data_IF_509561442199
#
_entry.id   IF_509561442199
#
_cell.length_a   1.000
_cell.length_b   1.000
_cell.length_c   1.000
_cell.angle_alpha   90.00
_cell.angle_beta   90.00
_cell.angle_gamma   90.00
#
_symmetry.space_group_name_H-M   'P 1'
#
loop_
_entity.id
_entity.type
_entity.pdbx_description
1 polymer ?
#
# COMPACT_ATOMS: atom_id res chain seq x y z
N UNK A 1 -2.26 12.20 15.45
CA UNK A 1 -0.98 11.12 14.79
C UNK A 1 0.25 11.43 15.29
N UNK A 2 0.89 10.02 15.36
CA UNK A 2 2.29 10.37 15.46
C UNK A 2 2.86 9.46 15.23
N UNK A 3 4.70 9.23 14.96
CA UNK A 3 5.49 8.74 14.46
C UNK A 3 5.00 7.14 14.52
N UNK A 4 4.57 6.76 15.74
CA UNK A 4 4.47 5.30 15.92
C UNK A 4 3.05 4.45 15.31
N UNK A 5 2.13 5.75 15.54
CA UNK A 5 0.83 5.04 14.84
C UNK A 5 0.58 5.25 13.06
N UNK A 6 1.89 6.34 12.45
CA UNK A 6 1.96 6.00 11.13
C UNK A 6 2.53 5.26 10.74
N UNK A 7 3.27 4.49 11.59
CA UNK A 7 4.12 3.50 10.90
C UNK A 7 3.39 2.17 10.95
N UNK A 8 2.76 2.24 12.27
CA UNK A 8 1.70 1.11 12.25
C UNK A 8 0.95 0.96 11.30
N UNK A 9 -0.01 2.49 10.46
CA UNK A 9 -0.67 2.50 9.89
C UNK A 9 -0.31 2.09 8.25
N UNK A 10 1.03 2.41 7.53
CA UNK A 10 1.21 1.87 6.45
C UNK A 10 2.13 0.16 6.68
N UNK A 11 2.20 -0.79 7.95
CA UNK A 11 2.86 -1.94 7.46
C UNK A 11 1.62 -2.69 7.85
N UNK A 12 0.17 -2.03 8.61
CA UNK A 12 -0.69 -2.57 8.53
C UNK A 12 -1.28 -2.79 7.23
N UNK A 13 -2.00 -1.78 6.70
CA UNK A 13 -2.90 -1.74 5.34
C UNK A 13 -2.24 -2.08 4.38
N UNK A 14 -0.59 -1.32 3.92
CA UNK A 14 -0.26 -2.75 2.83
C UNK A 14 0.34 -3.57 3.05
N UNK A 15 0.72 -4.06 4.15
CA UNK A 15 0.80 -5.20 4.35
C UNK A 15 -0.70 -6.53 3.90
N UNK A 16 -1.46 -5.91 4.69
CA UNK A 16 -2.80 -6.59 4.50
C UNK A 16 -3.07 -6.40 2.55
N UNK A 17 -2.97 -5.49 2.09
CA UNK A 17 -3.45 -5.16 0.67
C UNK A 17 -2.55 -6.70 -0.19
N UNK A 18 -1.05 -6.57 0.31
CA UNK A 18 -0.41 -7.47 -0.23
C UNK A 18 -0.35 -9.15 -0.08
N UNK A 19 -0.83 -9.27 1.28
CA UNK A 19 -1.15 -10.75 1.56
C UNK A 19 -2.57 -11.26 1.03
N UNK A 20 -3.48 -10.12 0.66
CA UNK A 20 -4.54 -10.44 -0.08
C UNK A 20 -3.93 -10.88 -1.15
N UNK A 21 -3.45 -9.96 -2.32
CA UNK A 21 -3.52 -9.79 -3.29
C UNK A 21 -1.75 -11.29 -3.60
N UNK A 22 -1.07 -11.24 -2.64
CA UNK A 22 -0.44 -13.10 -2.63
C UNK A 22 -1.34 -14.33 -2.47
N UNK A 23 -2.59 -14.16 -1.74
CA UNK A 23 -2.67 -14.84 -1.28
C UNK A 23 -3.84 -15.34 -2.37
N UNK A 24 -4.39 -14.61 -3.29
CA UNK A 24 -5.63 -14.69 -4.49
C UNK A 24 -4.05 -15.30 -5.70
N UNK A 25 -2.57 -14.91 -5.88
CA UNK A 25 -2.17 -15.82 -6.57
C UNK A 25 -1.94 -17.37 -5.63
N UNK A 26 -1.58 -17.75 -4.78
CA UNK A 26 -1.97 -18.89 -4.34
C UNK A 26 -3.02 -19.55 -4.95
N UNK A 27 -4.12 -18.81 -4.79
CA UNK A 27 -5.48 -19.67 -5.37
C UNK A 27 -5.61 -19.91 -6.68
N UNK A 28 -4.97 -18.79 -7.40
CA UNK A 28 -5.42 -19.25 -9.21
C UNK A 28 -4.25 -20.10 -9.83
N UNK A 29 -3.59 -21.29 -9.33
CA UNK A 29 -2.68 -21.57 -9.79
C UNK A 29 -2.79 -21.63 -11.62
N UNK A 30 -2.28 -21.53 -12.29
CA UNK A 30 -2.58 -21.51 -14.34
C UNK A 30 -3.19 -20.17 -14.78
N UNK A 31 -3.65 -19.19 -13.70
CA UNK A 31 -4.31 -17.79 -14.42
C UNK A 31 -2.65 -17.33 -14.81
N UNK A 32 -2.68 -16.39 -15.93
CA UNK A 32 -1.31 -15.05 -15.92
C UNK A 32 -1.93 -14.22 -14.70
N UNK A 33 -1.31 -14.11 -13.74
CA UNK A 33 -0.84 -13.08 -12.67
C UNK A 33 0.25 -12.06 -12.59
N UNK A 34 0.81 -11.89 -13.91
CA UNK A 34 1.93 -11.09 -13.63
C UNK A 34 1.50 -9.96 -13.89
N UNK A 35 0.15 -9.44 -13.95
CA UNK A 35 -0.89 -8.28 -13.56
C UNK A 35 -0.70 -7.85 -11.78
N UNK A 36 -0.72 -9.12 -11.43
CA UNK A 36 -1.20 -8.56 -9.89
C UNK A 36 0.32 -8.55 -9.07
N UNK A 37 1.05 -9.57 -9.37
CA UNK A 37 2.85 -9.35 -9.30
C UNK A 37 3.00 -7.73 -9.39
N UNK A 38 3.26 -7.11 -9.99
CA UNK A 38 3.09 -5.64 -10.78
C UNK A 38 2.51 -4.60 -9.66
N UNK A 39 1.25 -5.26 -8.87
CA UNK A 39 0.53 -4.46 -8.39
C UNK A 39 0.94 -4.68 -7.15
N UNK A 40 1.53 -5.85 -6.49
CA UNK A 40 2.07 -5.96 -5.35
C UNK A 40 3.78 -5.14 -5.29
N UNK A 41 4.30 -5.54 -6.57
CA UNK A 41 5.37 -4.62 -6.50
C UNK A 41 5.83 -3.17 -6.29
N UNK A 42 4.16 -2.36 -6.98
CA UNK A 42 4.03 -1.17 -6.80
C UNK A 42 3.68 -0.88 -5.30
N UNK A 43 3.16 -1.62 -4.56
CA UNK A 43 2.56 -1.93 -3.21
C UNK A 43 3.75 -1.93 -2.25
N UNK A 44 4.55 -2.98 -2.76
CA UNK A 44 5.98 -2.18 -1.71
C UNK A 44 6.83 -1.12 -2.43
N UNK A 45 6.79 -0.63 -3.16
CA UNK A 45 7.31 0.93 -3.37
C UNK A 45 6.83 1.66 -2.70
N UNK A 46 5.24 1.67 -2.67
CA UNK A 46 4.33 2.47 -1.70
C UNK A 46 4.77 2.60 -0.38
N UNK A 47 5.06 1.67 0.09
CA UNK A 47 5.33 1.08 1.14
C UNK A 47 7.06 1.55 1.89
N UNK A 48 7.47 1.90 0.83
CA UNK A 48 9.31 1.74 0.89
C UNK A 48 9.23 3.51 0.77
N UNK A 49 8.35 4.20 0.04
CA UNK A 49 8.38 5.72 0.02
C UNK A 49 7.65 6.23 1.02
N UNK A 50 6.45 5.29 1.67
CA UNK A 50 5.84 6.55 2.83
C UNK A 50 6.74 6.10 3.71
N UNK A 51 7.10 4.74 4.26
CA UNK A 51 8.09 4.74 5.46
C UNK A 51 9.56 5.52 5.20
N UNK A 52 10.11 5.79 4.48
CA UNK A 52 11.25 6.64 3.83
C UNK A 52 10.76 7.91 4.57
N UNK A 53 9.64 8.64 4.30
CA UNK A 53 8.51 9.95 4.49
C UNK A 53 8.57 9.91 5.90
N UNK A 54 8.00 9.23 6.18
CA UNK A 54 7.65 9.52 8.01
C UNK A 54 8.92 9.82 8.66
N UNK A 55 10.10 9.01 8.46
CA UNK A 55 11.07 9.35 9.22
C UNK A 55 11.41 10.57 9.40
N UNK A 56 11.05 11.35 7.84
CA UNK A 56 11.58 12.41 7.69
C UNK A 56 10.35 14.15 7.86
N UNK A 57 9.68 13.98 9.16
CA UNK A 57 8.93 14.87 9.30
C UNK A 57 9.24 16.69 9.57
N UNK A 58 8.50 17.19 8.24
CA UNK A 58 8.73 18.39 8.21
C UNK A 58 7.84 19.72 8.85
N UNK A 59 7.79 20.64 9.32
CA UNK A 59 6.69 21.49 10.36
C UNK A 59 6.08 20.73 10.84
N UNK A 60 4.81 20.93 11.11
CA UNK A 60 3.83 20.67 11.93
C UNK A 60 3.56 19.08 11.99
N UNK A 61 4.71 18.44 13.43
CA UNK A 61 3.91 16.75 12.70
C UNK A 61 2.81 16.22 13.10
N UNK A 62 1.98 16.82 13.62
CA UNK A 62 0.62 15.94 13.51
C UNK A 62 0.05 16.47 12.58
N UNK A 63 0.54 17.31 11.66
CA UNK A 63 0.03 17.93 10.24
C UNK A 63 0.38 17.12 9.35
N UNK A 64 2.15 16.90 8.90
CA UNK A 64 2.53 16.12 8.54
C UNK A 64 1.95 14.56 8.51
N UNK A 65 1.93 14.28 9.91
CA UNK A 65 1.56 12.58 9.72
C UNK A 65 0.50 12.44 9.31
N UNK A 66 -0.78 13.40 9.76
CA UNK A 66 -2.12 13.39 9.05
C UNK A 66 -2.05 12.88 7.16
N UNK A 67 -1.45 13.92 6.62
CA UNK A 67 -1.03 13.82 5.08
C UNK A 67 -0.66 13.06 5.30
N UNK A 68 0.37 12.55 5.58
CA UNK A 68 0.74 10.65 5.18
C UNK A 68 0.31 9.85 5.39
N UNK A 69 -0.96 10.31 6.42
CA UNK A 69 -1.97 9.21 6.08
C UNK A 69 -3.20 9.22 4.93
N UNK A 70 -3.42 10.34 4.50
CA UNK A 70 -4.09 10.63 3.66
C UNK A 70 -3.56 10.09 2.27
N UNK A 71 -1.86 10.23 2.46
CA UNK A 71 -1.68 9.90 0.95
C UNK A 71 -1.39 8.13 0.99
N UNK A 72 -0.98 7.41 2.54
CA UNK A 72 -1.46 5.95 2.06
C UNK A 72 -2.99 5.89 1.84
N UNK A 73 -3.77 6.11 2.43
CA UNK A 73 -4.83 5.59 1.70
C UNK A 73 -5.64 6.14 0.03
N UNK A 74 -5.17 7.05 -0.21
CA UNK A 74 -4.73 7.84 -1.39
C UNK A 74 -4.20 6.86 -2.51
N UNK A 75 -3.08 6.24 -2.17
CA UNK A 75 -2.08 5.51 -2.73
C UNK A 75 -2.83 3.95 -2.47
N UNK A 76 -3.50 3.32 -1.46
CA UNK A 76 -4.31 1.87 -1.33
C UNK A 76 -5.53 1.70 -2.65
N UNK A 77 -6.23 2.98 -2.40
CA UNK A 77 -7.40 3.36 -2.93
C UNK A 77 -7.07 3.03 -4.82
N UNK A 78 -6.52 3.70 -5.32
CA UNK A 78 -5.34 3.66 -6.38
C UNK A 78 -4.93 2.03 -6.71
N UNK A 79 -4.22 1.63 -6.14
CA UNK A 79 -4.22 -0.31 -6.16
C UNK A 79 -5.15 -0.85 -5.89
N UNK A 80 -6.22 -0.78 -5.57
CA UNK A 80 -7.44 -1.38 -5.51
C UNK A 80 -8.11 -1.23 -6.74
N UNK A 81 -8.03 -0.12 -7.12
CA UNK A 81 -9.06 0.35 -8.63
C UNK A 81 -8.18 -0.58 -10.01
N UNK A 82 -6.47 -0.58 -9.83
CA UNK A 82 -5.98 -1.38 -10.47
C UNK A 82 -5.91 -2.75 -10.40
N UNK A 83 -6.50 -3.23 -9.07
CA UNK A 83 -6.41 -4.67 -8.94
C UNK A 83 -7.94 -4.97 -9.54
N UNK A 84 -9.15 -3.91 -9.27
CA UNK A 84 -10.42 -4.49 -9.67
C UNK A 84 -10.27 -4.39 -11.62
N UNK A 85 -9.45 -3.83 -12.01
CA UNK A 85 -9.42 -3.56 -13.60
C UNK A 85 -8.50 -4.91 -13.58
N UNK A 86 -7.88 -5.72 -13.11
CA UNK A 86 -6.86 -6.65 -13.42
C UNK A 86 -7.26 -8.05 -13.10
N UNK A 87 -8.67 -7.78 -12.44
CA UNK A 87 -9.22 -9.86 -12.08
C UNK A 87 -10.78 -9.48 -12.97
N UNK A 88 -11.01 -8.49 -13.32
CA UNK A 88 -12.12 -7.83 -14.09
C UNK A 88 -12.69 -8.38 -15.62
N UNK A 89 -11.19 -8.76 -15.85
CA UNK A 89 -10.68 -9.68 -17.39
C UNK A 89 -11.37 -11.10 -17.68
#
# INVERSE_FOLDING_TARGET
MNLRVIKKDIEYFIGEFIDDCSLFVALNPGQDTDAIANIIDEAVDLYNNLKDKVNHPEGSKKAFYNGVRKELFDGIDALCEKLSAAISK
#
